data_IF_732226133319
#
_entry.id   IF_732226133319
#
_cell.length_a   1.000
_cell.length_b   1.000
_cell.length_c   1.000
_cell.angle_alpha   90.00
_cell.angle_beta   90.00
_cell.angle_gamma   90.00
#
_symmetry.space_group_name_H-M   'P 1'
#
loop_
_entity.id
_entity.type
_entity.pdbx_description
1 polymer ?
#
# COMPACT_ATOMS: atom_id res chain seq x y z
N UNK A 1 -44.97 -10.80 -33.93
CA UNK A 1 -43.70 -10.83 -32.68
C UNK A 1 -43.04 -11.78 -33.19
N UNK A 2 -41.48 -11.68 -32.39
CA UNK A 2 -40.13 -12.08 -32.66
C UNK A 2 -40.88 -13.28 -31.61
N UNK A 3 -40.69 -14.61 -32.38
CA UNK A 3 -40.50 -15.48 -31.42
C UNK A 3 -39.10 -15.21 -30.24
N UNK A 4 -39.28 -15.55 -28.82
CA UNK A 4 -37.69 -15.15 -28.59
C UNK A 4 -36.88 -16.56 -27.88
N UNK A 5 -37.76 -18.40 -28.31
CA UNK A 5 -37.22 -19.56 -28.00
C UNK A 5 -36.18 -19.60 -28.34
N UNK A 6 -35.11 -18.98 -29.75
CA UNK A 6 -33.96 -18.58 -30.50
C UNK A 6 -33.02 -18.07 -29.54
N UNK A 7 -33.52 -17.05 -28.76
CA UNK A 7 -32.70 -16.16 -27.86
C UNK A 7 -32.23 -16.20 -26.42
N UNK A 8 -33.02 -17.34 -25.79
CA UNK A 8 -33.14 -17.78 -24.63
C UNK A 8 -31.63 -18.50 -24.46
N UNK A 9 -31.19 -17.53 -23.15
CA UNK A 9 -29.90 -17.57 -23.27
C UNK A 9 -29.46 -19.49 -22.02
N UNK A 10 -30.45 -19.64 -21.19
CA UNK A 10 -30.35 -20.56 -20.26
C UNK A 10 -31.76 -21.21 -19.97
N UNK A 11 -31.92 -22.21 -19.41
CA UNK A 11 -33.49 -22.55 -18.82
C UNK A 11 -33.84 -22.15 -17.47
N UNK A 12 -35.21 -21.99 -17.61
CA UNK A 12 -35.54 -21.36 -16.20
C UNK A 12 -36.68 -21.90 -15.42
N UNK A 13 -36.25 -21.97 -13.74
CA UNK A 13 -36.75 -22.91 -12.95
C UNK A 13 -38.65 -22.72 -13.14
N UNK A 14 -39.11 -23.74 -13.01
CA UNK A 14 -40.22 -23.97 -13.08
C UNK A 14 -41.32 -22.42 -12.50
N UNK A 15 -41.98 -21.92 -13.26
CA UNK A 15 -42.68 -20.98 -12.55
C UNK A 15 -42.28 -19.71 -12.82
N UNK A 16 -41.21 -19.63 -13.93
CA UNK A 16 -40.08 -18.54 -13.91
C UNK A 16 -40.43 -18.01 -15.73
N UNK A 17 -40.49 -17.08 -16.15
CA UNK A 17 -40.78 -16.42 -17.69
C UNK A 17 -39.59 -15.77 -18.20
N UNK A 18 -39.04 -15.85 -19.25
CA UNK A 18 -38.43 -14.37 -19.95
C UNK A 18 -39.42 -13.61 -20.80
N UNK A 19 -39.08 -12.77 -20.61
CA UNK A 19 -39.52 -11.42 -21.12
C UNK A 19 -38.80 -10.60 -21.86
N UNK A 20 -38.68 -9.49 -23.06
CA UNK A 20 -38.15 -8.23 -22.94
C UNK A 20 -38.29 -7.35 -21.76
N UNK A 21 -37.29 -6.69 -21.03
CA UNK A 21 -37.37 -5.70 -20.35
C UNK A 21 -38.97 -4.58 -20.91
N UNK A 22 -38.91 -3.84 -21.64
CA UNK A 22 -39.26 -3.22 -22.66
C UNK A 22 -41.13 -3.21 -22.89
N UNK A 23 -41.27 -4.64 -22.92
CA UNK A 23 -42.76 -5.05 -22.26
C UNK A 23 -43.61 -4.74 -21.47
N UNK A 24 -42.40 -5.19 -19.75
CA UNK A 24 -42.50 -4.94 -18.92
C UNK A 24 -42.70 -3.63 -17.92
N UNK A 25 -42.00 -2.58 -18.52
CA UNK A 25 -41.46 -1.64 -17.95
C UNK A 25 -41.81 -0.34 -18.87
N UNK A 26 -41.45 0.46 -18.69
CA UNK A 26 -41.19 2.06 -19.40
C UNK A 26 -39.54 2.29 -19.19
N UNK A 27 -38.95 2.52 -20.63
CA UNK A 27 -37.62 2.55 -20.86
C UNK A 27 -37.32 3.86 -21.85
N UNK A 28 -36.86 4.96 -20.97
CA UNK A 28 -36.60 6.36 -21.88
C UNK A 28 -35.31 7.07 -21.19
N UNK A 29 -34.88 8.16 -21.99
CA UNK A 29 -33.53 8.54 -22.13
C UNK A 29 -33.70 9.74 -21.49
N UNK A 30 -32.93 10.38 -21.09
CA UNK A 30 -32.98 11.76 -19.99
C UNK A 30 -32.78 12.96 -21.16
N UNK A 31 -32.65 13.93 -20.64
CA UNK A 31 -32.58 15.16 -21.69
C UNK A 31 -31.42 16.65 -21.17
N UNK A 32 -31.07 16.41 -21.58
CA UNK A 32 -30.34 18.03 -21.07
C UNK A 32 -30.83 19.38 -21.95
N UNK A 33 -31.08 20.53 -21.02
CA UNK A 33 -31.86 21.87 -21.75
C UNK A 33 -30.27 22.16 -22.00
N UNK A 34 -30.38 22.92 -23.15
CA UNK A 34 -29.35 23.26 -23.68
C UNK A 34 -28.94 25.02 -24.17
N UNK A 35 -28.34 25.75 -23.94
CA UNK A 35 -27.12 25.57 -23.12
C UNK A 35 -27.36 25.49 -21.55
N UNK A 36 -27.27 24.01 -21.36
CA UNK A 36 -27.47 23.84 -20.19
C UNK A 36 -27.08 24.98 -18.66
N UNK A 37 -25.64 25.36 -18.71
CA UNK A 37 -25.34 26.79 -17.85
C UNK A 37 -26.31 27.76 -18.02
N UNK A 38 -27.08 27.66 -18.65
CA UNK A 38 -28.09 28.85 -18.31
C UNK A 38 -29.42 28.68 -17.75
N UNK A 39 -30.12 27.03 -17.30
CA UNK A 39 -30.67 26.62 -16.55
C UNK A 39 -30.31 26.06 -15.42
N UNK A 40 -29.05 26.27 -15.25
CA UNK A 40 -28.15 25.77 -13.68
C UNK A 40 -28.66 27.08 -12.52
N UNK A 41 -29.35 26.81 -11.74
CA UNK A 41 -30.05 27.45 -10.41
C UNK A 41 -29.73 27.28 -9.51
N UNK A 42 -29.26 28.25 -8.48
CA UNK A 42 -29.07 28.27 -6.64
C UNK A 42 -30.43 28.33 -6.01
N UNK A 43 -31.43 28.42 -6.37
CA UNK A 43 -32.53 29.01 -6.15
C UNK A 43 -33.63 28.09 -5.12
N UNK A 44 -34.13 28.16 -3.95
CA UNK A 44 -34.96 27.45 -3.22
C UNK A 44 -35.56 26.24 -3.96
N UNK A 45 -36.63 26.77 -5.53
CA UNK A 45 -37.37 26.27 -6.12
C UNK A 45 -37.29 25.78 -7.33
N UNK A 46 -35.43 25.44 -7.30
CA UNK A 46 -34.88 25.17 -8.25
C UNK A 46 -35.06 23.08 -8.35
N UNK A 47 -35.53 22.86 -9.64
CA UNK A 47 -35.32 21.52 -9.42
C UNK A 47 -34.59 20.25 -9.25
N UNK A 48 -33.98 19.42 -8.91
CA UNK A 48 -33.24 18.64 -8.39
C UNK A 48 -32.63 18.00 -10.50
N UNK A 49 -30.99 18.26 -10.54
CA UNK A 49 -30.45 17.99 -11.72
C UNK A 49 -29.35 17.17 -11.46
N UNK A 50 -30.05 15.46 -11.89
CA UNK A 50 -29.42 14.11 -11.67
C UNK A 50 -28.17 14.13 -12.57
N UNK A 51 -27.28 14.17 -12.05
CA UNK A 51 -26.06 13.86 -13.05
C UNK A 51 -25.73 12.16 -12.63
N UNK A 52 -24.19 11.49 -13.18
CA UNK A 52 -23.83 10.69 -12.96
C UNK A 52 -22.65 10.61 -11.74
N UNK A 53 -22.04 11.93 -11.42
CA UNK A 53 -21.32 12.31 -11.01
C UNK A 53 -22.18 12.76 -9.00
N UNK A 54 -23.09 12.33 -9.12
CA UNK A 54 -24.29 12.37 -7.75
C UNK A 54 -23.97 11.05 -7.28
N UNK A 55 -23.72 9.76 -7.85
CA UNK A 55 -23.51 8.75 -7.08
C UNK A 55 -22.23 8.74 -6.94
N UNK A 56 -21.87 7.72 -5.89
CA UNK A 56 -21.12 7.40 -5.28
C UNK A 56 -20.90 6.30 -5.76
N UNK A 57 -19.27 5.60 -5.97
CA UNK A 57 -18.58 4.64 -6.32
C UNK A 57 -19.36 3.05 -6.38
N UNK A 58 -19.68 2.39 -5.50
CA UNK A 58 -20.60 1.53 -5.03
C UNK A 58 -21.61 1.51 -4.95
N UNK A 59 -22.49 2.53 -4.84
CA UNK A 59 -23.26 3.21 -4.15
C UNK A 59 -24.80 2.56 -4.79
N UNK A 60 -25.61 1.89 -3.93
CA UNK A 60 -26.72 1.04 -4.99
C UNK A 60 -28.40 2.33 -4.84
N UNK A 61 -27.93 3.62 -4.26
CA UNK A 61 -29.05 4.67 -4.08
C UNK A 61 -28.50 5.93 -4.40
N UNK A 62 -29.49 6.96 -5.11
CA UNK A 62 -29.32 8.53 -5.46
C UNK A 62 -30.41 9.06 -4.69
N UNK A 63 -29.37 9.70 -3.45
CA UNK A 63 -30.30 10.56 -2.10
C UNK A 63 -30.54 11.89 -2.56
N UNK A 64 -29.32 12.57 -3.02
CA UNK A 64 -29.17 13.73 -3.52
C UNK A 64 -28.33 14.47 -4.81
N UNK A 65 -28.68 15.12 -5.03
CA UNK A 65 -28.13 16.08 -6.21
C UNK A 65 -27.24 17.31 -5.98
N UNK A 66 -26.22 17.58 -6.27
CA UNK A 66 -24.86 18.96 -6.52
C UNK A 66 -26.12 20.17 -7.16
N UNK A 67 -26.42 20.06 -7.96
CA UNK A 67 -27.27 21.20 -8.84
C UNK A 67 -28.73 20.61 -9.23
N UNK A 68 -29.54 21.79 -9.25
CA UNK A 68 -30.40 22.50 -9.66
C UNK A 68 -31.35 23.13 -11.03
N UNK A 69 -31.95 22.76 -12.06
CA UNK A 69 -32.46 23.52 -12.88
C UNK A 69 -33.33 24.00 -12.43
N UNK A 70 -33.95 25.78 -13.26
CA UNK A 70 -34.37 25.94 -13.09
C UNK A 70 -36.16 25.21 -13.44
N UNK A 71 -36.91 25.78 -13.66
CA UNK A 71 -38.50 25.43 -13.14
C UNK A 71 -38.82 24.89 -15.21
N UNK A 72 -38.58 26.01 -15.97
CA UNK A 72 -38.71 26.54 -17.12
C UNK A 72 -37.67 25.66 -18.09
N UNK A 73 -36.50 24.84 -17.63
CA UNK A 73 -35.92 23.51 -18.23
C UNK A 73 -36.42 22.02 -17.85
N UNK A 74 -37.13 22.12 -17.09
CA UNK A 74 -37.90 20.28 -16.92
C UNK A 74 -38.52 19.84 -18.38
N UNK A 75 -39.44 20.98 -19.08
CA UNK A 75 -39.99 20.04 -20.37
C UNK A 75 -38.72 20.10 -21.33
N UNK A 76 -37.44 20.15 -20.98
CA UNK A 76 -36.33 20.00 -21.78
C UNK A 76 -35.41 18.87 -21.19
N UNK A 77 -36.12 17.91 -20.40
CA UNK A 77 -35.35 17.25 -19.74
C UNK A 77 -36.54 15.85 -19.48
N UNK A 78 -36.16 14.86 -18.88
CA UNK A 78 -36.96 14.12 -18.04
C UNK A 78 -36.99 14.19 -16.54
N UNK A 79 -38.62 14.62 -15.94
CA UNK A 79 -38.36 14.69 -14.99
C UNK A 79 -38.87 12.83 -14.47
N UNK A 80 -38.36 12.36 -13.31
CA UNK A 80 -38.32 11.24 -12.78
C UNK A 80 -38.32 10.91 -11.47
N UNK A 81 -39.11 9.93 -10.80
CA UNK A 81 -39.75 10.31 -9.48
C UNK A 81 -38.53 9.37 -8.18
N UNK A 82 -39.13 9.76 -6.54
CA UNK A 82 -38.36 8.22 -6.04
C UNK A 82 -38.51 7.18 -5.90
N UNK A 83 -38.08 5.95 -6.37
CA UNK A 83 -38.12 4.67 -6.80
C UNK A 83 -38.04 4.60 -8.26
N UNK A 84 -37.69 5.11 -8.96
CA UNK A 84 -37.30 5.20 -10.59
C UNK A 84 -35.84 4.24 -10.36
N UNK A 85 -35.50 4.04 -11.46
CA UNK A 85 -34.35 3.42 -11.89
C UNK A 85 -33.73 4.09 -12.90
N UNK A 86 -32.06 4.13 -12.33
CA UNK A 86 -31.68 4.98 -13.64
C UNK A 86 -30.33 4.18 -13.43
N UNK A 87 -30.67 3.96 -15.29
CA UNK A 87 -29.20 3.04 -15.61
C UNK A 87 -28.31 3.86 -16.51
N UNK A 88 -27.02 3.94 -16.28
CA UNK A 88 -25.74 5.12 -16.94
C UNK A 88 -26.15 4.27 -18.53
N UNK A 89 -26.40 5.68 -18.89
CA UNK A 89 -26.01 4.98 -20.91
C UNK A 89 -24.72 4.83 -21.46
N UNK A 90 -23.47 5.73 -20.53
CA UNK A 90 -22.24 5.86 -21.30
C UNK A 90 -21.37 6.38 -19.93
N UNK A 91 -19.66 6.34 -20.09
CA UNK A 91 -18.83 6.47 -19.16
C UNK A 91 -19.09 5.18 -17.83
N UNK A 92 -20.02 5.21 -17.20
CA UNK A 92 -20.15 3.79 -16.27
C UNK A 92 -21.26 2.62 -16.77
N UNK A 93 -20.65 3.08 -17.85
CA UNK A 93 -22.17 1.80 -18.72
C UNK A 93 -22.77 0.69 -17.76
N UNK A 94 -24.24 0.76 -18.25
CA UNK A 94 -24.86 -0.66 -17.48
C UNK A 94 -24.61 -0.46 -16.06
N UNK A 95 -24.22 0.70 -15.22
CA UNK A 95 -24.61 0.26 -13.90
C UNK A 95 -25.81 1.04 -13.43
N UNK A 96 -26.83 0.08 -12.73
CA UNK A 96 -28.27 0.22 -12.05
C UNK A 96 -28.58 1.52 -11.26
N UNK A 97 -29.17 2.02 -10.39
CA UNK A 97 -29.35 2.86 -9.21
C UNK A 97 -30.82 2.96 -8.81
N UNK A 98 -31.09 2.93 -7.74
CA UNK A 98 -32.37 3.34 -7.35
C UNK A 98 -32.54 4.92 -6.43
N UNK A 99 -33.44 5.60 -7.19
CA UNK A 99 -33.88 6.69 -7.15
C UNK A 99 -34.73 7.40 -5.28
N UNK A 100 -33.67 7.42 -4.64
CA UNK A 100 -34.44 8.25 -3.25
C UNK A 100 -34.97 9.72 -3.07
N UNK A 101 -34.82 10.31 -4.44
CA UNK A 101 -35.05 11.70 -4.83
C UNK A 101 -35.54 11.30 -5.77
N UNK A 102 -36.16 13.14 -6.34
CA UNK A 102 -37.07 13.45 -7.37
C UNK A 102 -36.24 14.55 -8.36
N UNK A 103 -36.28 14.73 -9.26
CA UNK A 103 -35.45 15.59 -10.13
C UNK A 103 -35.77 15.57 -11.28
N UNK A 104 -34.65 16.00 -12.66
CA UNK A 104 -34.47 15.94 -13.49
C UNK A 104 -33.42 15.11 -14.06
N UNK A 105 -33.35 14.05 -15.17
CA UNK A 105 -32.02 13.47 -15.35
C UNK A 105 -31.28 13.84 -16.77
N UNK A 106 -30.20 13.86 -16.62
CA UNK A 106 -29.40 14.08 -17.72
C UNK A 106 -29.12 13.32 -19.00
N UNK A 107 -28.62 13.56 -20.22
CA UNK A 107 -28.45 12.64 -21.36
C UNK A 107 -27.91 11.59 -21.04
N UNK A 108 -26.80 11.57 -20.19
CA UNK A 108 -26.36 10.39 -19.79
C UNK A 108 -27.03 9.07 -18.77
N UNK A 109 -28.22 9.10 -18.39
CA UNK A 109 -29.08 8.33 -18.19
C UNK A 109 -30.63 7.78 -18.93
N UNK A 110 -30.67 6.65 -18.84
CA UNK A 110 -31.75 5.86 -19.06
C UNK A 110 -32.46 5.54 -17.63
N UNK A 111 -33.96 5.40 -17.76
CA UNK A 111 -34.63 5.75 -16.79
C UNK A 111 -35.86 4.66 -17.22
N UNK A 112 -35.66 3.57 -16.31
CA UNK A 112 -36.57 2.31 -15.95
C UNK A 112 -37.89 2.66 -14.88
N UNK A 113 -38.88 2.86 -15.56
CA UNK A 113 -40.14 3.15 -14.81
C UNK A 113 -41.27 2.09 -15.09
N UNK A 114 -41.93 2.49 -13.93
CA UNK A 114 -43.82 1.34 -14.28
C UNK A 114 -43.25 0.22 -13.92
N UNK A 115 -42.60 -0.11 -13.02
CA UNK A 115 -41.88 -1.64 -13.03
C UNK A 115 -42.54 -2.28 -11.47
N UNK A 116 -43.73 -1.69 -10.84
CA UNK A 116 -44.24 -1.92 -9.62
C UNK A 116 -44.92 -3.43 -9.74
N UNK A 117 -45.55 -3.68 -10.36
CA UNK A 117 -46.62 -4.36 -10.46
C UNK A 117 -45.49 -6.05 -11.36
N UNK A 118 -44.16 -6.13 -11.27
CA UNK A 118 -44.03 -7.70 -11.74
C UNK A 118 -42.53 -7.07 -11.51
N UNK A 119 -41.72 -6.32 -10.70
CA UNK A 119 -40.59 -6.37 -9.77
C UNK A 119 -40.50 -6.16 -8.93
N UNK A 120 -39.70 -6.66 -7.39
CA UNK A 120 -39.15 -5.97 -6.41
C UNK A 120 -37.86 -5.31 -6.65
N UNK A 121 -37.76 -4.51 -6.19
CA UNK A 121 -37.22 -3.16 -6.53
C UNK A 121 -35.39 -3.65 -6.44
N UNK A 122 -35.40 -3.99 -5.11
CA UNK A 122 -33.93 -5.20 -4.62
C UNK A 122 -33.40 -6.34 -6.08
N UNK A 123 -34.45 -7.02 -6.08
CA UNK A 123 -34.70 -7.97 -7.18
C UNK A 123 -34.18 -7.65 -8.86
N UNK A 124 -34.19 -6.76 -9.16
CA UNK A 124 -34.39 -5.76 -10.09
C UNK A 124 -33.07 -5.08 -9.90
N UNK A 125 -32.38 -4.62 -9.25
CA UNK A 125 -31.14 -3.87 -8.98
C UNK A 125 -29.66 -4.98 -9.24
N UNK A 126 -30.35 -6.00 -8.17
CA UNK A 126 -29.23 -7.36 -8.00
C UNK A 126 -29.09 -7.78 -9.58
N UNK A 127 -30.65 -8.32 -10.16
CA UNK A 127 -30.49 -9.06 -11.37
C UNK A 127 -29.62 -7.72 -12.76
N UNK A 128 -30.30 -6.75 -12.69
CA UNK A 128 -29.57 -5.70 -13.68
C UNK A 128 -27.65 -5.54 -13.33
N UNK A 129 -27.33 -5.50 -11.81
CA UNK A 129 -25.83 -5.68 -11.39
C UNK A 129 -25.39 -6.74 -11.50
N UNK A 130 -25.72 -8.12 -12.08
CA UNK A 130 -25.20 -9.39 -12.38
C UNK A 130 -24.24 -9.03 -13.64
N UNK A 131 -22.67 -9.48 -13.31
CA UNK A 131 -21.99 -9.98 -14.25
C UNK A 131 -22.57 -10.13 -15.95
N UNK A 132 -23.46 -11.48 -15.92
CA UNK A 132 -24.70 -11.40 -17.03
C UNK A 132 -25.03 -10.41 -17.82
N UNK A 133 -25.97 -10.02 -17.07
CA UNK A 133 -26.21 -8.55 -17.54
C UNK A 133 -25.42 -7.59 -18.30
N UNK A 134 -24.48 -7.54 -17.08
CA UNK A 134 -23.71 -6.54 -17.84
C UNK A 134 -23.15 -6.17 -19.28
N UNK A 135 -22.37 -8.03 -19.52
CA UNK A 135 -21.89 -8.68 -20.49
C UNK A 135 -22.98 -8.83 -21.57
N UNK A 136 -23.99 -8.63 -21.54
CA UNK A 136 -25.06 -9.01 -22.64
C UNK A 136 -25.19 -7.56 -22.86
N UNK A 137 -25.63 -6.67 -21.91
CA UNK A 137 -25.49 -5.06 -22.39
C UNK A 137 -24.26 -4.54 -23.31
N UNK A 138 -23.18 -4.79 -22.94
CA UNK A 138 -21.90 -4.42 -23.27
C UNK A 138 -21.79 -5.40 -25.14
N UNK A 139 -21.72 -6.63 -25.02
CA UNK A 139 -22.38 -6.97 -26.68
C UNK A 139 -23.18 -6.26 -27.63
N UNK A 140 -24.23 -6.23 -26.99
CA UNK A 140 -25.09 -5.52 -27.79
C UNK A 140 -25.20 -3.89 -27.97
N UNK A 141 -24.24 -3.42 -27.10
CA UNK A 141 -23.61 -1.69 -27.36
C UNK A 141 -22.87 -1.76 -28.58
N UNK A 142 -21.86 -3.12 -28.82
CA UNK A 142 -20.10 -3.15 -29.42
C UNK A 142 -20.44 -3.03 -30.82
N UNK A 143 -19.92 -2.02 -31.12
CA UNK A 143 -20.15 -1.75 -32.74
C UNK A 143 -19.57 -0.27 -32.96
N UNK A 144 -19.41 0.39 -31.68
CA UNK A 144 -18.83 1.84 -32.41
C UNK A 144 -17.73 1.76 -31.40
N UNK A 145 -16.81 2.67 -31.71
CA UNK A 145 -15.60 3.22 -31.16
C UNK A 145 -15.87 4.17 -29.39
N UNK A 146 -17.70 4.41 -29.27
CA UNK A 146 -17.77 4.40 -27.67
C UNK A 146 -19.03 3.60 -27.43
N UNK A 147 -19.11 3.22 -26.28
CA UNK A 147 -19.91 1.90 -25.85
C UNK A 147 -21.27 2.85 -25.37
N UNK A 148 -22.27 2.82 -26.06
CA UNK A 148 -23.30 3.47 -25.62
C UNK A 148 -24.94 2.95 -25.45
N UNK A 149 -25.07 2.90 -24.60
CA UNK A 149 -26.32 1.92 -24.13
C UNK A 149 -27.70 3.12 -24.55
N UNK A 150 -28.24 2.51 -25.37
CA UNK A 150 -29.67 3.12 -26.07
C UNK A 150 -30.57 2.80 -25.36
N UNK A 151 -32.11 3.31 -25.39
CA UNK A 151 -33.17 3.40 -24.67
C UNK A 151 -33.58 1.98 -25.44
N UNK A 152 -33.65 1.44 -26.98
CA UNK A 152 -33.90 0.60 -27.88
C UNK A 152 -33.40 -0.80 -27.60
N UNK A 153 -32.30 -0.83 -27.12
CA UNK A 153 -31.06 -2.06 -26.63
C UNK A 153 -31.81 -2.67 -25.43
N UNK A 154 -31.82 -1.52 -24.57
CA UNK A 154 -32.60 -2.11 -22.92
C UNK A 154 -33.96 -2.40 -22.87
N UNK A 155 -34.59 -2.14 -23.70
CA UNK A 155 -35.99 -2.61 -23.86
C UNK A 155 -35.75 -3.89 -24.59
N UNK A 156 -35.23 -4.21 -25.74
CA UNK A 156 -34.63 -5.19 -26.32
C UNK A 156 -34.35 -6.72 -25.51
N UNK A 157 -33.90 -5.90 -24.11
CA UNK A 157 -32.56 -6.86 -23.23
C UNK A 157 -33.88 -8.08 -22.71
N UNK A 158 -33.89 -9.48 -22.26
CA UNK A 158 -34.11 -10.59 -22.01
C UNK A 158 -33.68 -10.30 -20.36
N UNK A 159 -35.00 -10.55 -19.51
CA UNK A 159 -35.01 -10.42 -18.27
C UNK A 159 -35.85 -11.40 -17.76
N UNK A 160 -35.27 -12.46 -16.91
CA UNK A 160 -35.82 -13.26 -16.58
C UNK A 160 -36.56 -12.82 -15.27
N UNK A 161 -38.16 -13.44 -14.84
CA UNK A 161 -39.23 -13.00 -13.99
C UNK A 161 -39.38 -14.10 -13.23
N UNK A 162 -39.28 -14.08 -11.67
CA UNK A 162 -39.54 -15.18 -10.55
C UNK A 162 -40.59 -14.36 -10.57
N UNK A 163 -41.86 -15.44 -10.18
CA UNK A 163 -42.53 -15.04 -9.03
C UNK A 163 -42.26 -13.71 -8.19
N UNK A 164 -43.19 -13.02 -7.55
CA UNK A 164 -42.75 -11.26 -6.86
C UNK A 164 -42.10 -12.40 -5.32
N UNK A 165 -42.77 -13.08 -5.05
CA UNK A 165 -42.36 -13.71 -3.95
C UNK A 165 -41.06 -14.05 -3.83
N UNK A 166 -40.21 -14.79 -4.36
CA UNK A 166 -39.41 -15.32 -4.93
C UNK A 166 -37.96 -14.05 -5.30
N UNK A 167 -38.52 -13.46 -5.95
CA UNK A 167 -37.93 -12.49 -6.44
C UNK A 167 -37.46 -11.25 -4.89
N UNK A 168 -38.34 -11.67 -4.10
CA UNK A 168 -37.80 -10.94 -2.50
C UNK A 168 -36.87 -11.65 -1.70
N UNK A 169 -37.42 -12.95 -1.76
CA UNK A 169 -36.71 -13.73 -1.41
C UNK A 169 -34.93 -14.25 -1.92
N UNK A 170 -34.69 -14.27 -3.47
CA UNK A 170 -33.90 -14.04 -3.58
C UNK A 170 -32.96 -12.84 -2.98
N UNK A 171 -33.42 -11.42 -3.65
CA UNK A 171 -33.44 -10.15 -3.21
C UNK A 171 -32.57 -10.24 -1.72
N UNK A 172 -32.88 -10.62 -0.48
CA UNK A 172 -32.49 -10.80 -0.04
C UNK A 172 -31.54 -11.84 0.54
N UNK A 173 -31.37 -12.63 0.31
CA UNK A 173 -29.99 -13.86 -0.10
C UNK A 173 -29.03 -13.62 -0.56
N UNK A 174 -29.07 -12.54 -1.52
CA UNK A 174 -28.09 -12.03 -2.00
C UNK A 174 -27.49 -10.78 -1.64
N UNK A 175 -28.59 -10.12 -0.58
CA UNK A 175 -28.25 -9.26 0.43
C UNK A 175 -27.33 -9.42 1.62
N UNK A 176 -27.83 -10.70 2.23
CA UNK A 176 -27.14 -11.25 3.05
C UNK A 176 -25.91 -11.87 3.06
N UNK A 177 -25.81 -12.49 1.66
CA UNK A 177 -24.37 -13.14 1.34
C UNK A 177 -23.36 -12.03 0.94
N UNK A 178 -23.86 -10.55 0.52
CA UNK A 178 -22.97 -9.69 0.09
C UNK A 178 -22.46 -9.30 1.33
N UNK A 179 -23.15 -8.86 2.14
CA UNK A 179 -22.86 -8.34 3.52
C UNK A 179 -22.11 -9.55 4.51
N UNK A 180 -22.17 -10.81 4.67
CA UNK A 180 -21.30 -11.66 4.91
C UNK A 180 -19.86 -11.69 4.54
N UNK A 181 -19.80 -11.16 2.79
CA UNK A 181 -18.49 -11.27 1.84
C UNK A 181 -17.60 -9.58 2.55
N UNK A 182 -18.28 -8.48 2.67
CA UNK A 182 -18.50 -7.25 3.36
C UNK A 182 -17.42 -7.47 4.98
N UNK A 183 -17.99 -8.40 5.84
CA UNK A 183 -17.56 -8.54 6.86
C UNK A 183 -16.38 -9.60 6.71
N UNK A 184 -16.10 -10.42 5.85
CA UNK A 184 -14.78 -11.24 5.47
C UNK A 184 -14.13 -10.30 4.89
N UNK A 185 -14.13 -9.53 4.09
CA UNK A 185 -13.23 -8.51 4.02
C UNK A 185 -12.50 -7.62 5.20
N UNK A 186 -13.72 -6.98 5.87
CA UNK A 186 -12.81 -5.77 7.00
C UNK A 186 -12.00 -7.08 7.83
N UNK A 187 -12.93 -8.32 8.38
CA UNK A 187 -12.24 -8.92 9.53
C UNK A 187 -10.56 -9.51 8.70
N UNK A 188 -10.25 -9.52 7.61
CA UNK A 188 -9.14 -9.81 7.16
C UNK A 188 -8.55 -8.64 7.09
N UNK A 189 -8.68 -7.43 7.29
CA UNK A 189 -7.71 -5.91 7.16
C UNK A 189 -7.82 -5.57 8.51
N UNK A 190 -8.30 -6.25 9.46
CA UNK A 190 -8.17 -6.02 10.98
C UNK A 190 -7.17 -6.86 11.23
N UNK A 191 -6.95 -8.34 11.21
CA UNK A 191 -6.30 -9.09 11.42
C UNK A 191 -4.75 -8.86 10.81
N UNK A 192 -4.71 -7.91 9.54
CA UNK A 192 -3.75 -7.84 8.84
C UNK A 192 -2.89 -6.74 9.29
N UNK A 193 -3.84 -5.87 9.97
CA UNK A 193 -3.22 -4.84 10.84
C UNK A 193 -3.26 -5.19 12.62
N UNK A 194 -3.60 -6.11 13.17
CA UNK A 194 -3.18 -6.83 14.45
C UNK A 194 -2.16 -7.61 14.36
N UNK A 195 -1.70 -7.75 13.28
CA UNK A 195 -0.56 -8.76 12.89
C UNK A 195 0.54 -7.45 12.78
N UNK A 196 0.51 -6.59 12.27
CA UNK A 196 1.25 -5.32 11.83
C UNK A 196 1.80 -5.17 13.44
N UNK A 197 1.18 -4.48 14.12
CA UNK A 197 1.47 -3.86 15.22
C UNK A 197 1.91 -5.03 16.18
N UNK A 198 1.76 -5.94 16.23
CA UNK A 198 2.00 -7.34 16.86
C UNK A 198 3.72 -7.58 16.48
N UNK A 199 4.06 -7.45 15.25
CA UNK A 199 5.14 -7.95 14.60
C UNK A 199 5.89 -6.48 15.27
N UNK A 200 5.87 -5.22 15.54
CA UNK A 200 6.15 -3.63 15.64
C UNK A 200 6.57 -4.29 17.45
N UNK A 201 6.10 -4.51 17.78
CA UNK A 201 5.51 -4.69 19.36
C UNK A 201 7.01 -5.74 19.89
N UNK A 202 6.69 -7.22 19.10
CA UNK A 202 7.93 -8.00 18.93
C UNK A 202 9.22 -7.21 18.66
N UNK A 203 9.65 -6.45 17.82
CA UNK A 203 10.77 -5.46 17.69
C UNK A 203 11.21 -4.73 18.59
N UNK A 204 10.55 -3.55 19.36
CA UNK A 204 10.32 -3.00 20.35
C UNK A 204 10.91 -4.06 21.79
N UNK A 205 10.17 -5.34 22.17
CA UNK A 205 10.91 -6.05 22.85
C UNK A 205 12.33 -6.48 22.57
N UNK A 206 12.43 -6.95 21.77
CA UNK A 206 13.54 -7.79 21.05
C UNK A 206 14.79 -6.55 21.23
N UNK A 207 14.33 -5.06 20.69
CA UNK A 207 16.04 -4.41 20.44
C UNK A 207 15.70 -3.60 21.94
N UNK A 208 14.89 -3.33 22.60
CA UNK A 208 15.07 -3.37 24.12
C UNK A 208 15.28 -4.54 25.33
N UNK A 209 16.02 -5.58 24.44
CA UNK A 209 16.32 -6.64 25.17
C UNK A 209 15.64 -7.19 26.31
N UNK A 210 14.13 -7.21 25.97
CA UNK A 210 12.97 -7.89 27.07
C UNK A 210 12.36 -8.92 26.14
N UNK A 211 12.99 -9.48 25.20
CA UNK A 211 12.02 -10.35 24.20
C UNK A 211 12.59 -11.69 24.85
N UNK A 212 13.38 -11.93 25.21
CA UNK A 212 14.42 -13.05 25.53
C UNK A 212 14.95 -12.81 27.31
N UNK A 213 15.11 -13.78 27.71
CA UNK A 213 16.12 -13.55 28.99
C UNK A 213 17.11 -13.35 29.15
N UNK A 214 17.53 -12.29 29.86
CA UNK A 214 19.09 -11.98 29.98
C UNK A 214 20.10 -13.22 30.17
N UNK A 215 21.19 -13.81 30.06
CA UNK A 215 22.12 -15.06 30.32
C UNK A 215 22.57 -14.49 31.08
N UNK A 216 23.33 -14.59 32.19
CA UNK A 216 24.85 -14.11 32.87
C UNK A 216 25.59 -14.46 32.73
N UNK A 217 25.87 -15.65 31.83
CA UNK A 217 27.05 -16.12 31.26
C UNK A 217 27.60 -15.58 29.91
N UNK A 218 26.76 -14.87 29.52
CA UNK A 218 27.49 -14.22 28.34
C UNK A 218 28.41 -12.83 28.38
N UNK A 219 29.13 -13.04 27.67
CA UNK A 219 29.92 -11.81 27.36
C UNK A 219 29.69 -10.53 27.45
N UNK A 220 30.05 -9.52 28.31
CA UNK A 220 29.46 -8.09 28.32
C UNK A 220 29.46 -7.61 26.94
N UNK A 221 28.80 -6.45 26.49
CA UNK A 221 29.00 -6.18 25.79
C UNK A 221 29.98 -4.92 25.59
N UNK A 222 30.62 -4.36 26.54
CA UNK A 222 31.75 -3.68 26.43
C UNK A 222 32.99 -4.43 26.56
N UNK A 223 33.10 -5.97 26.82
CA UNK A 223 34.50 -6.62 26.67
C UNK A 223 33.90 -6.84 24.86
N UNK A 224 32.87 -7.36 24.47
CA UNK A 224 32.86 -7.33 22.83
C UNK A 224 33.39 -6.30 22.01
N UNK A 225 32.86 -4.74 22.66
CA UNK A 225 33.35 -3.40 22.01
C UNK A 225 34.77 -2.91 21.84
N UNK A 226 35.23 -3.85 22.65
CA UNK A 226 37.08 -3.38 23.06
C UNK A 226 37.44 -4.54 22.15
N UNK A 227 36.73 -5.52 22.09
CA UNK A 227 37.84 -7.17 21.03
C UNK A 227 37.13 -5.89 19.40
N UNK A 228 36.47 -5.70 18.88
CA UNK A 228 35.80 -5.11 17.78
C UNK A 228 36.86 -3.85 17.83
N UNK A 229 37.26 -3.06 18.61
CA UNK A 229 38.58 -2.09 18.54
C UNK A 229 39.59 -2.50 18.54
N UNK A 230 39.59 -3.49 18.90
CA UNK A 230 41.36 -3.76 18.62
C UNK A 230 41.13 -5.08 17.22
N UNK A 231 40.42 -5.56 16.67
CA UNK A 231 40.60 -5.85 15.55
C UNK A 231 40.79 -4.77 13.96
N UNK A 232 39.55 -3.82 14.18
CA UNK A 232 39.84 -2.70 13.85
C UNK A 232 41.09 -2.06 13.67
N UNK A 233 41.93 -1.76 15.11
CA UNK A 233 43.23 -0.85 14.79
C UNK A 233 44.42 -2.06 14.14
N UNK A 234 43.74 -3.71 14.10
CA UNK A 234 44.87 -3.97 13.59
C UNK A 234 44.15 -4.12 11.99
N UNK A 235 43.41 -3.90 11.47
CA UNK A 235 43.07 -3.73 9.62
C UNK A 235 43.57 -2.26 9.38
N UNK A 236 43.52 -1.09 10.39
CA UNK A 236 44.08 -0.25 10.24
C UNK A 236 45.86 -0.39 9.56
N UNK A 237 46.03 -0.88 10.48
CA UNK A 237 48.17 -1.07 10.78
C UNK A 237 48.21 -1.96 9.37
N UNK A 238 47.42 -2.68 9.15
CA UNK A 238 47.43 -3.58 7.90
C UNK A 238 47.42 -2.81 6.75
N UNK A 239 46.63 -1.78 7.09
CA UNK A 239 46.28 -0.63 5.36
C UNK A 239 45.29 -1.31 4.81
N UNK A 240 45.01 -1.68 5.54
CA UNK A 240 43.01 -2.84 5.12
C UNK A 240 41.90 -1.72 5.13
N UNK A 241 41.88 -0.84 6.02
CA UNK A 241 40.77 -0.02 6.38
C UNK A 241 41.27 1.70 6.79
N UNK A 242 41.25 2.58 6.62
CA UNK A 242 41.17 3.93 6.81
C UNK A 242 40.15 4.28 8.31
N UNK A 243 41.49 4.85 8.95
CA UNK A 243 40.60 5.27 9.94
C UNK A 243 39.27 6.43 9.89
N UNK A 244 38.03 5.85 10.67
CA UNK A 244 37.02 7.19 10.56
C UNK A 244 36.87 8.07 11.19
N UNK A 245 36.95 8.97 10.25
CA UNK A 245 36.98 10.39 11.09
C UNK A 245 35.64 10.90 12.00
N UNK A 246 34.60 10.24 11.32
CA UNK A 246 32.92 10.06 11.90
C UNK A 246 33.14 8.92 13.33
N UNK A 247 34.24 8.46 13.41
CA UNK A 247 33.44 7.60 14.76
C UNK A 247 33.36 8.09 15.62
N UNK A 248 32.84 7.85 16.63
CA UNK A 248 32.77 8.44 18.20
C UNK A 248 31.97 7.59 19.00
N UNK A 249 32.57 7.50 20.65
CA UNK A 249 31.99 6.66 21.84
C UNK A 249 30.94 7.28 22.36
N UNK A 250 29.83 6.28 22.70
CA UNK A 250 28.94 7.04 23.41
C UNK A 250 28.91 6.28 24.87
N UNK A 251 28.98 7.22 25.66
CA UNK A 251 29.60 6.60 27.44
C UNK A 251 28.39 7.23 28.65
N UNK A 252 28.20 6.52 29.09
CA UNK A 252 27.14 7.27 30.54
C UNK A 252 28.46 8.14 31.44
N UNK A 253 27.83 9.39 31.54
CA UNK A 253 28.32 10.54 32.78
C UNK A 253 27.92 9.96 34.15
N UNK A 254 28.69 10.64 34.92
CA UNK A 254 28.40 10.52 36.21
C UNK A 254 27.12 10.86 36.99
N UNK A 255 26.50 11.98 36.23
CA UNK A 255 25.18 12.32 36.54
C UNK A 255 24.04 11.37 35.44
N UNK A 256 24.34 10.05 35.20
CA UNK A 256 24.01 9.40 34.43
C UNK A 256 22.92 9.69 33.14
N UNK A 257 23.38 10.85 32.33
CA UNK A 257 23.04 11.42 31.19
C UNK A 257 24.11 10.51 30.31
N UNK A 258 24.21 10.23 28.97
CA UNK A 258 24.69 9.67 28.26
C UNK A 258 25.37 11.09 26.81
N UNK A 259 26.49 10.76 26.99
CA UNK A 259 27.44 11.52 25.81
C UNK A 259 27.74 11.22 24.96
N UNK A 260 28.40 11.83 23.59
CA UNK A 260 28.91 11.36 22.69
C UNK A 260 30.45 11.91 22.28
N UNK A 261 31.37 11.34 22.46
CA UNK A 261 32.93 12.09 22.25
C UNK A 261 33.38 11.48 20.80
N UNK A 262 33.66 12.08 20.10
CA UNK A 262 34.20 12.18 18.60
C UNK A 262 35.60 12.20 18.52
N UNK A 263 36.33 11.67 17.61
CA UNK A 263 37.44 11.32 17.42
C UNK A 263 38.43 12.49 18.18
N UNK A 264 38.21 13.97 17.50
CA UNK A 264 38.11 15.42 17.50
C UNK A 264 38.33 15.32 19.29
N UNK A 265 37.93 15.05 20.42
CA UNK A 265 37.51 14.65 21.18
C UNK A 265 36.80 15.86 21.87
N UNK A 266 35.41 15.99 21.03
CA UNK A 266 34.27 17.17 21.19
C UNK A 266 33.18 16.21 21.99
N UNK A 267 32.86 16.89 22.65
CA UNK A 267 31.51 16.25 23.66
C UNK A 267 30.14 16.58 23.11
N UNK A 268 29.65 15.98 23.00
CA UNK A 268 28.10 16.45 22.47
C UNK A 268 27.16 15.27 23.65
N UNK A 269 26.01 15.72 24.20
CA UNK A 269 24.76 14.78 24.52
C UNK A 269 24.75 14.20 23.56
N UNK A 270 24.28 13.08 24.14
CA UNK A 270 23.72 12.04 23.36
C UNK A 270 22.01 11.53 23.76
N UNK A 271 21.20 11.90 22.45
CA UNK A 271 19.98 11.19 22.92
C UNK A 271 19.60 9.94 22.58
N UNK A 272 19.65 9.25 23.61
CA UNK A 272 19.02 7.44 23.85
C UNK A 272 17.64 7.50 23.56
N UNK A 273 17.20 6.70 22.66
CA UNK A 273 15.57 6.51 22.53
C UNK A 273 15.11 5.74 23.48
N UNK A 274 15.55 4.68 24.34
CA UNK A 274 15.43 4.16 24.91
C UNK A 274 16.34 3.65 26.06
N UNK A 275 15.92 3.00 26.80
CA UNK A 275 16.55 2.10 28.04
C UNK A 275 16.54 0.47 27.26
N UNK A 276 18.15 0.52 27.87
CA UNK A 276 18.85 -1.21 27.52
C UNK A 276 18.93 -1.92 28.58
N UNK A 277 19.32 -3.12 28.63
CA UNK A 277 20.11 -3.76 29.69
C UNK A 277 21.39 -3.88 30.06
N UNK A 278 21.47 -3.96 31.71
CA UNK A 278 23.33 -3.31 31.98
C UNK A 278 24.03 -4.42 31.41
N UNK A 279 24.01 -5.40 30.68
CA UNK A 279 25.04 -5.79 30.14
C UNK A 279 25.19 -5.72 28.00
N UNK A 280 24.55 -4.34 28.46
CA UNK A 280 24.50 -4.16 26.75
C UNK A 280 25.05 -2.54 26.42
N UNK A 281 25.66 -2.00 25.77
CA UNK A 281 26.72 -0.80 25.28
C UNK A 281 25.48 -0.01 24.35
N UNK A 282 25.50 1.18 24.62
CA UNK A 282 25.05 2.00 23.39
C UNK A 282 26.46 2.39 22.38
N UNK A 283 26.30 2.45 21.24
CA UNK A 283 27.24 2.72 20.34
C UNK A 283 27.53 3.31 19.27
N UNK A 284 27.45 3.72 17.87
CA UNK A 284 27.67 3.80 16.98
C UNK A 284 27.77 2.98 15.78
N UNK A 285 27.34 2.89 14.56
CA UNK A 285 27.57 2.36 13.42
C UNK A 285 29.04 2.43 13.19
N UNK A 286 29.87 2.82 12.74
CA UNK A 286 31.11 3.35 12.96
C UNK A 286 31.92 2.69 13.59
N UNK A 287 31.38 2.48 14.99
CA UNK A 287 32.59 1.54 16.12
C UNK A 287 32.21 0.34 16.07
N UNK A 288 31.66 -0.12 15.34
CA UNK A 288 30.65 -2.10 14.80
C UNK A 288 31.38 -2.19 13.34
N UNK A 289 31.09 -1.15 12.23
CA UNK A 289 30.82 -1.77 11.36
C UNK A 289 32.20 -0.64 10.26
N UNK A 290 32.05 -0.94 8.98
CA UNK A 290 32.66 -0.07 7.73
C UNK A 290 31.01 0.42 7.34
N UNK A 291 31.42 1.86 7.05
CA UNK A 291 29.76 2.23 6.65
C UNK A 291 30.38 3.29 5.50
N UNK A 292 30.17 2.83 4.22
CA UNK A 292 30.34 3.23 2.93
C UNK A 292 29.26 3.55 1.99
N UNK A 293 29.17 4.31 1.17
CA UNK A 293 28.22 5.83 0.46
C UNK A 293 28.56 4.56 -0.94
N UNK A 294 28.06 4.24 -1.66
CA UNK A 294 27.93 3.87 -3.05
C UNK A 294 28.26 4.86 -4.14
N UNK A 295 28.39 4.43 -5.46
CA UNK A 295 29.33 5.15 -6.48
C UNK A 295 28.49 5.71 -7.14
N UNK A 296 28.96 7.14 -7.38
CA UNK A 296 28.17 8.40 -7.51
C UNK A 296 27.37 8.23 -8.96
N UNK A 297 26.82 7.91 -9.55
CA UNK A 297 26.50 8.17 -11.34
C UNK A 297 26.21 9.43 -11.54
N UNK A 298 27.92 9.51 -12.51
CA UNK A 298 28.20 11.26 -13.43
C UNK A 298 28.62 10.23 -15.05
N UNK A 299 27.89 10.32 -15.82
CA UNK A 299 27.79 9.69 -17.18
C UNK A 299 28.77 9.89 -18.11
N UNK A 300 29.46 11.32 -17.33
CA UNK A 300 30.50 12.24 -18.16
C UNK A 300 31.82 11.96 -17.75
N UNK A 301 32.22 11.38 -16.44
CA UNK A 301 33.39 11.03 -15.66
C UNK A 301 33.33 10.00 -15.55
N UNK A 302 32.28 8.97 -15.05
CA UNK A 302 32.65 7.62 -14.85
C UNK A 302 33.02 6.58 -16.60
N UNK A 303 34.15 5.97 -16.25
CA UNK A 303 34.66 5.43 -17.48
C UNK A 303 35.23 3.38 -16.66
N UNK A 304 35.51 2.83 -17.55
CA UNK A 304 35.48 1.25 -17.14
C UNK A 304 34.35 0.60 -18.07
N UNK A 305 34.02 -0.46 -17.36
CA UNK A 305 33.17 -1.48 -17.76
C UNK A 305 31.67 -1.40 -17.36
N UNK A 306 30.81 -1.59 -17.85
CA UNK A 306 29.21 -1.87 -17.47
C UNK A 306 29.20 -3.20 -16.64
N UNK A 307 29.05 -2.81 -15.54
CA UNK A 307 27.93 -4.15 -14.46
C UNK A 307 26.56 -3.44 -13.95
N UNK A 308 25.42 -4.52 -13.91
CA UNK A 308 24.55 -3.95 -13.38
C UNK A 308 24.34 -3.52 -11.45
N UNK A 309 24.22 -3.29 -11.42
CA UNK A 309 24.10 -2.05 -9.94
C UNK A 309 22.74 -2.08 -9.05
N UNK A 310 22.99 -1.98 -7.88
CA UNK A 310 21.85 -1.81 -6.97
C UNK A 310 21.56 0.13 -6.66
N UNK A 311 20.44 -0.12 -6.84
CA UNK A 311 19.62 1.48 -6.55
C UNK A 311 18.91 1.54 -5.16
N UNK A 312 18.29 2.32 -4.77
CA UNK A 312 17.34 2.27 -3.47
C UNK A 312 15.90 1.81 -3.91
N UNK A 313 15.55 1.85 -4.83
CA UNK A 313 14.31 1.31 -5.51
C UNK A 313 14.52 -0.17 -5.43
N UNK A 314 15.79 -1.08 -5.39
CA UNK A 314 15.77 -2.34 -5.32
C UNK A 314 16.28 -2.87 -3.71
N UNK A 315 16.40 -2.03 -2.92
CA UNK A 315 16.26 -2.25 -1.32
C UNK A 315 15.04 -1.61 -0.73
N UNK A 316 14.40 -3.18 -0.22
CA UNK A 316 12.94 -3.07 0.34
C UNK A 316 13.42 -2.91 1.60
N UNK A 317 12.05 -3.16 2.87
CA UNK A 317 12.26 -3.59 3.83
C UNK A 317 12.31 -5.11 4.33
N UNK A 318 13.91 -5.72 4.59
CA UNK A 318 14.13 -7.24 4.85
C UNK A 318 14.39 -8.00 3.67
N UNK A 319 14.44 -7.79 2.25
CA UNK A 319 14.24 -8.10 0.97
C UNK A 319 14.86 -7.18 0.52
N UNK A 320 15.47 -7.31 -1.21
CA UNK A 320 15.79 -7.31 -2.27
C UNK A 320 15.26 -7.18 -3.58
N UNK A 321 14.73 -6.45 -4.52
CA UNK A 321 14.12 -6.61 -6.02
C UNK A 321 15.08 -6.43 -6.71
N UNK A 322 15.31 -7.80 -7.21
CA UNK A 322 16.17 -7.86 -8.45
C UNK A 322 15.52 -7.59 -10.33
N UNK A 323 14.40 -8.00 -10.08
CA UNK A 323 13.52 -7.14 -11.05
C UNK A 323 14.01 -6.05 -12.20
N UNK A 324 14.42 -5.09 -11.69
CA UNK A 324 14.60 -3.92 -12.91
C UNK A 324 15.95 -3.68 -11.72
N UNK A 325 17.10 -4.28 -12.61
CA UNK A 325 18.56 -3.63 -12.78
C UNK A 325 19.02 -2.78 -13.93
N UNK A 326 19.49 -1.43 -13.58
CA UNK A 326 20.36 -0.88 -14.04
C UNK A 326 21.75 -0.97 -14.16
N UNK A 327 22.26 -0.48 -15.59
CA UNK A 327 23.84 -0.88 -15.45
C UNK A 327 24.57 0.60 -15.39
N UNK A 328 25.86 0.81 -14.94
CA UNK A 328 26.92 1.88 -14.63
C UNK A 328 27.99 1.40 -15.18
N UNK A 329 29.00 2.39 -15.27
CA UNK A 329 30.99 2.10 -15.09
C UNK A 329 30.91 2.42 -14.45
N UNK A 330 32.17 0.90 -14.44
CA UNK A 330 33.44 1.42 -12.87
C UNK A 330 34.33 1.08 -13.51
N UNK A 331 35.37 1.86 -12.58
CA UNK A 331 36.85 1.47 -13.09
C UNK A 331 37.02 0.22 -12.23
N UNK A 332 37.79 -0.78 -12.68
CA UNK A 332 38.60 -2.27 -12.28
C UNK A 332 39.13 -1.93 -10.93
N UNK A 333 39.99 -0.99 -10.43
CA UNK A 333 40.34 -0.56 -9.35
C UNK A 333 39.35 -0.22 -8.46
N UNK A 334 37.87 0.02 -8.60
CA UNK A 334 36.74 0.20 -7.89
C UNK A 334 35.74 -0.68 -7.47
N UNK A 335 35.84 -1.53 -7.76
CA UNK A 335 34.83 -3.04 -8.02
C UNK A 335 34.46 -3.23 -6.43
N UNK A 336 36.56 -3.09 -5.77
CA UNK A 336 36.17 -4.23 -4.78
C UNK A 336 35.79 -3.10 -3.63
N UNK A 337 35.89 -1.57 -3.95
CA UNK A 337 35.47 -0.57 -2.91
C UNK A 337 33.91 -0.75 -2.95
N UNK A 338 33.34 -0.71 -3.79
CA UNK A 338 32.12 -0.58 -4.11
C UNK A 338 30.55 -2.36 -4.65
N UNK A 339 31.84 -2.74 -3.98
CA UNK A 339 31.12 -4.20 -3.91
C UNK A 339 30.07 -4.59 -2.58
N UNK A 340 29.03 -5.14 -2.61
CA UNK A 340 28.52 -5.91 -1.57
C UNK A 340 28.76 -7.34 -1.44
N UNK A 341 28.56 -7.63 -0.44
CA UNK A 341 29.12 -9.02 -0.07
C UNK A 341 28.10 -9.62 1.06
N UNK A 342 27.82 -10.85 0.91
CA UNK A 342 26.91 -11.87 1.70
C UNK A 342 26.73 -10.84 3.49
N UNK A 343 26.18 -10.89 3.83
CA UNK A 343 25.85 -9.87 5.35
C UNK A 343 25.82 -8.62 5.34
N UNK A 344 26.41 -8.14 4.36
CA UNK A 344 26.26 -6.84 4.38
C UNK A 344 24.65 -6.21 4.29
N UNK A 345 24.55 -4.87 5.52
CA UNK A 345 23.22 -4.24 5.37
C UNK A 345 23.33 -3.34 4.81
N UNK A 346 22.44 -2.93 4.00
CA UNK A 346 22.22 -1.63 2.61
C UNK A 346 20.98 -0.97 3.15
N UNK A 347 21.44 0.63 3.29
CA UNK A 347 20.96 1.29 4.06
C UNK A 347 20.02 2.39 2.81
N UNK A 348 19.03 3.10 2.70
CA UNK A 348 18.46 3.74 1.94
C UNK A 348 18.83 5.31 2.28
N UNK A 349 19.70 6.01 1.68
CA UNK A 349 20.36 7.32 2.18
C UNK A 349 18.67 8.38 1.62
N UNK A 350 17.85 8.21 0.68
CA UNK A 350 16.76 9.32 0.75
C UNK A 350 15.54 8.01 -0.21
N UNK A 351 14.58 8.88 -0.57
CA UNK A 351 13.20 8.20 -0.76
C UNK A 351 12.32 7.93 0.64
N UNK A 352 12.62 6.66 0.86
CA UNK A 352 12.10 6.18 1.94
C UNK A 352 13.33 6.16 2.90
N UNK A 353 13.21 6.99 3.88
CA UNK A 353 14.87 7.24 4.56
C UNK A 353 14.73 5.80 5.59
N UNK A 354 16.71 5.77 5.15
CA UNK A 354 16.05 4.24 6.41
C UNK A 354 16.04 2.94 5.87
N UNK A 355 15.07 2.89 4.46
CA UNK A 355 14.71 1.83 4.56
C UNK A 355 15.80 0.49 4.14
N UNK A 356 16.06 -0.40 4.54
CA UNK A 356 17.20 -1.47 4.58
C UNK A 356 16.82 -2.89 4.87
N UNK A 357 17.63 -4.13 3.35
CA UNK A 357 17.87 -5.10 4.19
C UNK A 357 19.58 -5.50 3.78
N UNK A 358 19.26 -6.55 4.43
CA UNK A 358 20.32 -7.86 4.57
C UNK A 358 20.88 -8.40 2.52
N UNK A 359 22.23 -8.24 2.64
CA UNK A 359 22.77 -9.31 1.06
C UNK A 359 22.69 -10.41 1.59
N UNK A 360 21.47 -11.29 1.35
CA UNK A 360 22.05 -12.90 1.56
C UNK A 360 22.60 -13.83 0.72
N UNK A 361 22.68 -12.84 -0.98
CA UNK A 361 23.09 -13.82 -1.92
C UNK A 361 24.85 -14.13 -1.60
N UNK A 362 25.14 -15.25 -2.47
CA UNK A 362 26.72 -15.31 -2.25
C UNK A 362 27.58 -14.64 -3.63
N UNK A 363 27.08 -14.23 -4.32
CA UNK A 363 27.60 -13.05 -5.45
C UNK A 363 27.74 -12.15 -5.17
N UNK A 364 28.93 -11.37 -5.34
CA UNK A 364 29.82 -9.97 -5.31
C UNK A 364 28.59 -9.35 -6.17
N UNK A 365 28.08 -7.64 -5.95
CA UNK A 365 27.05 -6.78 -6.37
C UNK A 365 27.87 -5.89 -5.96
N UNK A 366 27.40 -4.60 -7.26
CA UNK A 366 27.42 -3.33 -6.57
C UNK A 366 26.61 -2.85 -6.84
N UNK A 367 27.05 -0.96 -5.42
CA UNK A 367 25.87 -0.25 -5.68
C UNK A 367 26.37 1.11 -6.23
N UNK A 368 24.84 2.21 -6.10
CA UNK A 368 25.39 3.29 -6.41
C UNK A 368 24.79 4.15 -4.86
N UNK A 369 25.60 5.61 -5.02
CA UNK A 369 25.53 6.42 -3.95
C UNK A 369 23.82 6.74 -4.25
N UNK A 370 23.07 7.00 -3.34
CA UNK A 370 22.06 6.80 -2.18
C UNK A 370 21.65 5.21 -1.78
N UNK A 371 22.29 4.45 -1.54
CA UNK A 371 22.94 3.46 -0.51
C UNK A 371 23.52 3.92 0.32
N UNK A 372 23.82 3.27 1.37
CA UNK A 372 24.76 2.75 2.36
C UNK A 372 24.82 1.52 2.89
N UNK A 373 25.98 1.04 2.30
CA UNK A 373 26.90 -0.33 2.92
C UNK A 373 27.64 -0.08 3.84
N UNK A 374 26.90 -0.74 4.81
CA UNK A 374 27.19 -1.20 6.27
C UNK A 374 27.62 -2.51 6.22
N UNK A 375 29.20 -2.59 6.91
CA UNK A 375 29.47 -4.40 6.99
C UNK A 375 30.58 -4.46 8.46
N UNK A 376 29.55 -5.53 9.06
CA UNK A 376 30.42 -5.48 10.65
C UNK A 376 31.73 -5.70 11.01
N UNK A 377 32.11 -5.86 11.76
CA UNK A 377 33.64 -6.31 12.37
C UNK A 377 33.13 -7.67 13.33
N UNK A 378 33.54 -8.78 13.39
CA UNK A 378 33.55 -9.54 14.62
C UNK A 378 32.59 -10.12 14.59
N UNK A 379 31.91 -10.71 13.03
CA UNK A 379 30.87 -11.44 13.13
C UNK A 379 29.19 -10.79 14.04
N UNK A 380 29.48 -10.18 13.72
CA UNK A 380 28.01 -9.14 14.56
C UNK A 380 26.74 -9.66 13.67
N UNK A 381 25.63 -9.95 14.54
CA UNK A 381 24.30 -10.35 13.55
C UNK A 381 23.67 -9.01 13.02
N UNK A 382 23.69 -9.16 11.73
CA UNK A 382 23.51 -8.02 10.76
C UNK A 382 21.56 -8.07 10.64
N UNK A 383 21.06 -8.92 11.07
CA UNK A 383 19.55 -8.99 11.13
C UNK A 383 19.31 -8.31 12.79
N UNK A 384 19.94 -8.43 13.12
CA UNK A 384 19.61 -7.69 14.86
C UNK A 384 19.82 -6.04 14.22
N UNK A 385 20.74 -5.08 13.51
CA UNK A 385 20.95 -4.09 12.98
C UNK A 385 19.67 -3.67 12.18
N UNK A 386 19.29 -4.63 11.10
CA UNK A 386 18.26 -4.41 10.26
C UNK A 386 16.89 -4.58 11.71
N UNK A 387 16.52 -5.05 12.24
CA UNK A 387 15.33 -4.83 13.37
C UNK A 387 15.84 -3.48 14.16
N UNK A 388 16.90 -3.02 14.44
CA UNK A 388 17.08 -1.95 14.49
C UNK A 388 16.45 -0.76 13.97
N UNK A 389 16.90 -1.14 12.91
CA UNK A 389 16.44 0.03 11.68
C UNK A 389 14.78 0.30 11.66
N UNK A 390 14.40 -1.01 11.60
CA UNK A 390 13.10 -0.75 11.50
C UNK A 390 11.84 -0.61 12.85
N UNK A 391 12.22 -0.72 14.11
CA UNK A 391 11.93 -0.20 15.09
C UNK A 391 12.27 1.51 15.06
N UNK A 392 13.45 1.78 14.57
CA UNK A 392 13.80 3.48 14.53
C UNK A 392 12.76 3.75 13.70
N UNK A 393 12.30 3.11 12.52
CA UNK A 393 10.90 3.81 11.23
C UNK A 393 9.48 3.76 12.03
N UNK A 394 9.50 3.03 12.93
CA UNK A 394 8.17 2.90 13.66
C UNK A 394 7.65 3.37 14.77
N UNK A 395 9.12 3.89 15.28
CA UNK A 395 9.10 4.95 16.46
C UNK A 395 9.54 6.92 15.64
N UNK A 396 9.33 6.14 14.39
CA UNK A 396 9.39 8.05 14.08
C UNK A 396 10.93 8.79 14.12
N UNK A 397 11.54 7.47 14.54
CA UNK A 397 13.25 8.39 15.16
C UNK A 397 13.98 8.87 13.83
N UNK A 398 13.70 8.00 12.45
CA UNK A 398 14.78 7.97 11.20
C UNK A 398 14.09 9.38 11.00
N UNK A 399 13.00 9.60 10.91
CA UNK A 399 12.37 10.48 10.25
C UNK A 399 12.60 11.95 10.89
N UNK A 400 13.10 11.66 12.05
CA UNK A 400 13.21 12.89 12.72
C UNK A 400 14.60 13.45 12.57
N UNK A 401 15.72 12.49 13.02
CA UNK A 401 17.04 12.60 12.49
C UNK A 401 17.56 12.88 11.29
N UNK A 402 16.32 12.76 10.29
CA UNK A 402 16.51 12.83 8.96
C UNK A 402 16.89 14.30 8.33
N UNK A 403 18.11 14.76 7.54
CA UNK A 403 18.01 16.53 7.08
C UNK A 403 17.21 16.47 5.65
N UNK A 404 16.43 17.98 5.32
CA UNK A 404 15.91 18.22 4.54
C UNK A 404 14.46 18.62 4.81
N UNK A 405 14.23 19.63 3.90
CA UNK A 405 12.80 20.17 4.18
C UNK A 405 11.76 19.12 3.27
N UNK A 406 12.15 19.73 1.92
CA UNK A 406 11.05 18.73 1.40
C UNK A 406 11.03 17.27 0.79
N UNK A 407 12.64 16.98 1.06
CA UNK A 407 12.59 15.56 0.65
C UNK A 407 14.11 15.27 1.95
N UNK A 408 13.83 14.34 2.95
CA UNK A 408 14.44 13.70 4.08
C UNK A 408 15.51 13.05 3.52
N UNK A 409 17.05 13.50 4.24
CA UNK A 409 18.00 12.41 3.72
C UNK A 409 18.83 11.89 5.06
N UNK A 410 18.96 10.67 5.39
CA UNK A 410 19.79 10.17 6.14
C UNK A 410 21.48 10.03 5.54
N UNK A 411 21.79 11.39 5.65
CA UNK A 411 22.94 11.25 5.18
C UNK A 411 24.53 10.46 6.07
N UNK A 412 25.44 10.14 5.56
CA UNK A 412 26.31 9.47 6.04
C UNK A 412 26.62 10.10 7.70
N UNK A 413 26.52 11.31 7.50
CA UNK A 413 26.94 12.21 8.95
C UNK A 413 25.58 11.70 9.87
N UNK A 414 24.84 11.99 9.61
CA UNK A 414 23.88 11.58 10.67
C UNK A 414 23.67 9.57 10.72
N UNK A 415 23.81 9.12 9.84
CA UNK A 415 24.01 7.34 10.23
C UNK A 415 24.95 7.46 11.03
N UNK A 416 26.17 8.31 10.58
CA UNK A 416 27.55 7.89 11.67
C UNK A 416 27.01 8.28 13.14
N UNK A 417 26.34 8.98 13.17
CA UNK A 417 26.17 9.76 14.62
C UNK A 417 25.27 9.04 15.58
N UNK A 418 23.92 8.34 14.98
CA UNK A 418 23.04 7.74 15.21
C UNK A 418 23.12 6.96 16.18
N UNK A 419 23.11 6.55 17.68
CA UNK A 419 22.96 5.59 18.47
C UNK A 419 22.50 4.50 18.19
N UNK A 420 23.09 3.42 18.00
CA UNK A 420 22.67 1.30 18.17
C UNK A 420 23.10 1.22 19.28
N UNK A 421 22.33 0.31 19.46
CA UNK A 421 22.45 -0.82 20.97
C UNK A 421 23.16 -2.17 20.39
N UNK A 422 24.22 -2.50 21.27
CA UNK A 422 24.92 -3.52 20.98
C UNK A 422 24.65 -4.21 22.15
N UNK A 423 23.91 -5.04 22.05
CA UNK A 423 24.04 -6.75 22.94
C UNK A 423 25.66 -7.92 22.77
N UNK A 424 25.39 -8.43 23.65
CA UNK A 424 26.25 -9.65 23.74
C UNK A 424 25.97 -10.70 22.44
N UNK A 425 27.22 -10.83 21.73
CA UNK A 425 27.09 -11.32 20.69
C UNK A 425 26.35 -12.42 20.61
N UNK A 426 26.08 -13.62 21.73
CA UNK A 426 25.33 -14.47 21.72
C UNK A 426 23.84 -14.37 21.73
N UNK A 427 23.70 -12.72 22.82
CA UNK A 427 22.36 -12.90 22.42
C UNK A 427 21.54 -12.01 21.83
N UNK A 428 22.78 -11.29 20.32
CA UNK A 428 22.17 -10.88 19.22
C UNK A 428 21.26 -12.12 18.29
N UNK A 429 22.10 -12.91 18.41
CA UNK A 429 21.54 -14.14 17.47
C UNK A 429 20.40 -14.86 18.41
N UNK A 430 20.40 -15.08 19.49
CA UNK A 430 19.24 -15.65 20.21
C UNK A 430 17.78 -14.64 20.24
N UNK A 431 18.18 -13.37 20.23
CA UNK A 431 17.44 -12.52 19.60
C UNK A 431 16.78 -12.28 18.21
N UNK A 432 17.64 -12.27 16.83
CA UNK A 432 17.02 -12.71 16.07
C UNK A 432 16.68 -14.09 15.61
N UNK A 433 17.04 -15.33 16.08
CA UNK A 433 16.06 -16.53 16.67
C UNK A 433 14.84 -16.25 16.72
N UNK A 434 14.83 -16.27 17.95
CA UNK A 434 13.23 -16.07 18.96
C UNK A 434 12.38 -14.90 17.74
N UNK A 435 12.80 -13.85 17.43
CA UNK A 435 11.86 -12.81 16.35
C UNK A 435 11.61 -13.59 14.97
N UNK A 436 12.56 -14.27 14.50
CA UNK A 436 12.28 -15.05 13.26
C UNK A 436 11.19 -16.34 13.44
N UNK A 437 11.45 -16.80 14.29
CA UNK A 437 10.23 -17.94 14.81
C UNK A 437 8.57 -17.33 14.54
N UNK A 438 9.12 -16.15 15.15
CA UNK A 438 7.36 -15.48 15.72
C UNK A 438 7.18 -14.75 14.23
N UNK A 439 7.89 -14.32 13.61
CA UNK A 439 7.32 -13.29 12.18
C UNK A 439 6.86 -14.29 11.21
N UNK A 440 7.78 -15.93 10.88
CA UNK A 440 7.25 -16.80 10.30
C UNK A 440 6.03 -17.30 10.87
N UNK A 441 5.87 -17.80 11.78
CA UNK A 441 3.98 -18.10 12.55
C UNK A 441 3.00 -16.62 12.29
N UNK A 442 3.65 -15.82 11.70
CA UNK A 442 2.20 -14.27 11.61
C UNK A 442 2.64 -14.50 10.59
N UNK A 443 3.77 -14.65 9.27
CA UNK A 443 3.76 -14.67 8.32
C UNK A 443 2.75 -15.75 7.40
N UNK A 444 2.74 -16.71 8.00
CA UNK A 444 2.16 -17.81 7.96
C UNK A 444 0.17 -17.79 8.10
N UNK A 445 -0.17 -16.92 9.34
CA UNK A 445 -1.04 -16.56 9.19
C UNK A 445 -1.43 -15.54 8.33
N UNK A 446 -0.84 -14.64 7.95
CA UNK A 446 -1.36 -13.45 6.97
C UNK A 446 -1.60 -14.47 5.61
N UNK A 447 -0.88 -15.63 5.41
CA UNK A 447 -0.96 -15.52 3.74
C UNK A 447 -2.13 -17.20 4.28
N UNK A 448 -2.67 -17.15 5.18
CA UNK A 448 -3.63 -18.65 5.24
C UNK A 448 -5.08 -17.76 5.06
N UNK A 449 -5.13 -16.03 5.15
CA UNK A 449 -6.48 -15.00 4.97
C UNK A 449 -6.07 -14.63 4.15
N UNK A 450 -5.53 -14.48 2.87
CA UNK A 450 -5.00 -13.58 1.53
C UNK A 450 -5.48 -15.04 0.76
#
# INVERSE_FOLDING_TARGET
MKCIEDEIPFELPKGWEWDRLGNISTIARGGSPRPIKAYITNDANGVNWIKIGDTEKDGKYIFSTKEKIKPEGVSKSRFVKSGDFLLTNSMSFGRPYILKTEGCIHDGWLVIGDIELVFDQDYLYYALSANYMYQTMAIMAGGSTVDNLNSDLVKSLLFPIPPINEQKLIAHKVSDLLDLVELIKNNEEIIVREINLLKSKILDLAIRGKLISQNPEDEPASVLLERIRAEKEELIKAGKIKRDKKESVIFKGEDNSYYRLTADKKRFDAEIPFEIPKNWCWTTLPSVASVELGKTLDKAKNTGSYHPYLRSVNVQWGYIDLSDLNEMKFEEHEIDKYSIKRNDLLICEGGDVGRCCIWEINDTFLYQNALHRVRFYADLEPRFYLYVMMLYESLGILKNISTGVTIKHLTGNVLSAMPVPLPPLSEQKRIVEASEVVFAQLDEITSSIS
#
